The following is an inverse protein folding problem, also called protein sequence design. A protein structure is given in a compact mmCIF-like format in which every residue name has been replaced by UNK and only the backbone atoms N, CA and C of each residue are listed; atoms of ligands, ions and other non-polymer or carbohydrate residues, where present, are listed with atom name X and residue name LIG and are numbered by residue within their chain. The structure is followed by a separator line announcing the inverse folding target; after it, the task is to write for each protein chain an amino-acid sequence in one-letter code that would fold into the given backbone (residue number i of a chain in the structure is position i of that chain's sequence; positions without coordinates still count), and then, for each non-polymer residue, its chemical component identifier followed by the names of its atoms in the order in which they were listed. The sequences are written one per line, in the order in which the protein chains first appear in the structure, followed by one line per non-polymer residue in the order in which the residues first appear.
data_IF_500594179768
#
_entry.id   IF_500594179768
#
_cell.length_a   1.000
_cell.length_b   1.000
_cell.length_c   1.000
_cell.angle_alpha   90.00
_cell.angle_beta   90.00
_cell.angle_gamma   90.00
#
_symmetry.space_group_name_H-M   'P 1'
#
loop_
_entity.id
_entity.type
_entity.pdbx_description
1 polymer ?
#
# COMPACT_ATOMS: atom_id res chain seq x y z
N UNK A 1 -2.12 1.73 19.87
CA UNK A 1 -3.29 1.53 20.18
C UNK A 1 -3.64 0.53 19.25
N UNK A 2 -4.90 -0.19 19.42
CA UNK A 2 -5.68 -0.99 18.38
C UNK A 2 -6.43 -0.12 17.22
N UNK A 3 -6.46 1.66 18.33
CA UNK A 3 -7.33 1.98 16.93
C UNK A 3 -6.40 3.00 15.97
N UNK A 4 -4.94 3.20 16.75
CA UNK A 4 -4.03 3.51 15.88
C UNK A 4 -4.12 2.61 13.72
N UNK A 5 -4.08 1.43 14.49
CA UNK A 5 -3.79 -0.07 13.25
C UNK A 5 -5.06 0.38 12.76
N UNK A 6 -6.36 0.78 13.21
CA UNK A 6 -7.62 1.04 12.39
C UNK A 6 -7.48 2.05 11.91
N UNK A 7 -7.23 3.42 12.20
CA UNK A 7 -6.88 4.11 11.50
C UNK A 7 -6.09 4.02 10.04
N UNK A 8 -4.69 3.34 10.14
CA UNK A 8 -4.46 3.00 8.89
C UNK A 8 -5.28 2.19 7.97
N UNK A 9 -5.99 1.07 8.47
CA UNK A 9 -7.04 0.58 7.36
C UNK A 9 -7.75 1.26 6.71
N UNK A 10 -8.50 2.23 7.57
CA UNK A 10 -9.08 3.67 6.87
C UNK A 10 -8.31 4.44 6.11
N UNK A 11 -7.38 5.03 6.33
CA UNK A 11 -6.31 5.57 5.22
C UNK A 11 -6.04 4.93 4.48
N UNK A 12 -5.49 3.86 4.32
CA UNK A 12 -4.98 3.34 3.04
C UNK A 12 -6.30 3.13 2.19
N UNK A 13 -7.38 3.46 2.05
CA UNK A 13 -8.46 3.51 1.34
C UNK A 13 -8.83 4.73 0.60
N UNK A 14 -8.05 5.56 1.41
CA UNK A 14 -8.56 6.97 0.71
C UNK A 14 -8.33 7.27 -0.94
N UNK A 15 -8.77 7.45 -1.33
CA UNK A 15 -8.64 8.21 -2.94
C UNK A 15 -7.39 8.88 -3.13
N UNK A 16 -7.48 9.44 -2.60
CA UNK A 16 -6.90 11.21 -2.56
C UNK A 16 -5.54 10.92 -2.65
N UNK A 17 -5.03 9.37 -2.33
CA UNK A 17 -3.94 8.83 -2.37
C UNK A 17 -3.77 8.64 -3.97
N UNK A 18 -4.85 8.50 -4.48
CA UNK A 18 -4.45 8.68 -6.52
C UNK A 18 -3.89 9.61 -6.99
N UNK A 19 -4.07 10.39 -6.19
CA UNK A 19 -2.97 12.02 -7.00
C UNK A 19 -1.55 11.68 -6.36
N UNK A 20 -1.03 12.32 -7.94
CA UNK A 20 0.60 12.49 -7.54
C UNK A 20 0.61 13.60 -6.40
N UNK A 21 0.24 14.44 -6.08
CA UNK A 21 0.18 15.54 -5.29
C UNK A 21 0.59 15.17 -3.76
N UNK A 22 -0.87 13.99 -3.43
CA UNK A 22 -0.50 13.51 -2.35
C UNK A 22 0.52 12.17 -2.09
N UNK A 23 1.61 11.91 -2.93
CA UNK A 23 2.64 10.61 -3.09
C UNK A 23 3.84 11.18 -1.82
N UNK A 24 3.90 12.23 -1.53
CA UNK A 24 4.63 12.25 -0.55
C UNK A 24 4.20 11.33 1.42
N UNK A 25 2.47 12.53 1.21
CA UNK A 25 1.74 12.01 2.39
C UNK A 25 1.90 10.65 2.31
N UNK A 26 1.20 9.77 0.92
CA UNK A 26 1.26 8.51 1.47
C UNK A 26 2.27 7.65 0.97
N UNK A 27 3.29 7.59 0.63
CA UNK A 27 4.85 7.62 1.36
C UNK A 27 5.10 7.34 2.61
N UNK A 28 4.67 8.57 3.43
CA UNK A 28 4.92 8.31 4.91
C UNK A 28 4.03 7.37 5.47
N UNK A 29 2.51 7.25 5.19
CA UNK A 29 1.89 6.53 5.32
C UNK A 29 2.34 4.71 5.25
N UNK A 30 2.47 4.73 4.08
CA UNK A 30 2.87 3.09 3.87
C UNK A 30 4.16 2.89 4.71
N UNK A 31 5.21 4.10 4.89
CA UNK A 31 6.20 3.59 5.52
C UNK A 31 6.12 3.74 7.13
N UNK A 32 5.06 4.27 7.75
CA UNK A 32 4.42 4.24 9.25
C UNK A 32 3.68 2.53 8.86
N UNK A 33 3.17 1.93 7.78
CA UNK A 33 2.86 0.61 8.18
C UNK A 33 3.34 -0.25 8.01
N UNK A 34 4.56 -0.13 7.19
CA UNK A 34 5.63 -1.01 7.24
C UNK A 34 6.50 -0.95 8.45
N UNK A 35 6.51 -0.22 8.83
CA UNK A 35 7.81 0.12 10.32
C UNK A 35 6.79 -0.46 11.40
N UNK A 36 5.34 -1.07 11.57
CA UNK A 36 4.46 -1.55 12.62
C UNK A 36 5.49 -3.22 12.94
N UNK A 37 5.06 -3.27 14.01
CA UNK A 37 5.21 -4.90 14.66
C UNK A 37 5.16 -5.85 13.71
N UNK A 38 5.81 -7.16 13.69
CA UNK A 38 4.77 -8.43 13.06
C UNK A 38 3.55 -8.53 14.21
N UNK A 39 3.68 -8.32 15.23
CA UNK A 39 2.42 -8.60 16.12
C UNK A 39 1.10 -7.56 15.94
N UNK A 40 1.38 -6.45 14.67
CA UNK A 40 0.45 -5.43 14.75
C UNK A 40 0.46 -5.79 13.14
N UNK A 41 0.99 -6.42 12.41
CA UNK A 41 1.03 -6.79 10.73
C UNK A 41 -0.23 -7.55 10.93
N UNK A 42 -0.10 -8.50 11.88
CA UNK A 42 -0.92 -9.74 12.07
C UNK A 42 -2.52 -9.39 11.61
N UNK A 43 -2.68 -8.50 13.00
CA UNK A 43 -4.15 -7.53 12.39
C UNK A 43 -4.45 -7.05 11.78
N UNK A 44 -3.42 -6.10 11.19
CA UNK A 44 -3.84 -5.46 9.92
C UNK A 44 -4.15 -6.59 8.61
N UNK A 45 -3.32 -7.47 8.57
CA UNK A 45 -3.64 -8.85 7.50
C UNK A 45 -5.03 -8.97 7.88
N UNK A 46 -5.69 -9.18 9.15
CA UNK A 46 -7.01 -9.75 9.09
C UNK A 46 -8.25 -9.11 9.04
N UNK A 47 -7.90 -7.85 9.05
CA UNK A 47 -8.78 -6.21 8.77
C UNK A 47 -8.66 -6.18 7.66
N UNK A 48 -7.25 -6.45 6.79
CA UNK A 48 -7.36 -5.99 4.88
C UNK A 48 -8.06 -7.26 4.43
N UNK A 49 -8.06 -8.49 5.05
CA UNK A 49 -8.89 -9.52 4.04
C UNK A 49 -10.42 -9.48 4.21
N UNK A 50 -10.53 -8.27 4.93
CA UNK A 50 -12.34 -8.13 5.51
C UNK A 50 -13.29 -6.89 4.44
N UNK A 51 -11.72 -6.45 3.93
CA UNK A 51 -11.91 -5.30 2.44
C UNK A 51 -13.09 -5.58 1.65
N UNK A 52 -14.08 -5.05 1.17
CA UNK A 52 -14.70 -5.58 -0.33
C UNK A 52 -13.81 -5.51 -1.48
N UNK A 53 -14.08 -6.90 -2.45
CA UNK A 53 -12.44 -7.16 -3.39
C UNK A 53 -12.35 -6.05 -4.22
N UNK A 54 -13.89 -5.18 -4.64
CA UNK A 54 -13.71 -3.96 -5.13
C UNK A 54 -12.55 -2.50 -4.84
N UNK A 55 -12.59 -2.34 -3.39
CA UNK A 55 -11.62 -1.74 -2.44
C UNK A 55 -10.57 -2.15 -2.15
N UNK A 56 -10.03 -3.43 -2.06
CA UNK A 56 -9.40 -4.30 -2.12
C UNK A 56 -8.13 -4.19 -3.38
N UNK A 57 -8.85 -4.19 -4.36
CA UNK A 57 -7.94 -3.93 -6.00
C UNK A 57 -7.52 -2.53 -5.83
N UNK A 58 -8.51 -1.80 -5.63
CA UNK A 58 -8.48 -0.19 -5.71
C UNK A 58 -6.91 0.05 -4.62
N UNK A 59 -6.83 -0.55 -3.59
CA UNK A 59 -5.42 -0.48 -3.13
C UNK A 59 -4.46 -0.92 -3.73
N UNK A 60 -4.08 -1.91 -3.96
CA UNK A 60 -3.32 -2.63 -4.01
C UNK A 60 -3.09 -1.78 -5.60
N UNK A 61 -4.09 -1.25 -6.55
CA UNK A 61 -3.58 -0.63 -7.77
C UNK A 61 -3.23 0.37 -7.82
N UNK A 62 -3.52 1.02 -6.73
CA UNK A 62 -2.87 2.64 -6.26
C UNK A 62 -1.39 2.45 -5.35
N UNK A 63 -0.93 1.33 -4.99
CA UNK A 63 0.24 1.01 -4.70
C UNK A 63 1.21 0.77 -5.61
N UNK A 64 0.51 -0.11 -6.64
CA UNK A 64 1.44 -0.31 -7.69
C UNK A 64 1.90 1.02 -8.76
N UNK A 65 0.87 1.59 -8.72
CA UNK A 65 0.75 3.01 -9.71
C UNK A 65 1.51 4.15 -8.88
N UNK A 66 1.49 4.15 -7.80
CA UNK A 66 2.86 4.89 -7.15
C UNK A 66 3.84 4.54 -6.85
N UNK A 67 4.42 3.09 -6.78
CA UNK A 67 5.63 2.37 -7.17
C UNK A 67 6.28 2.61 -8.62
N UNK A 68 5.24 2.54 -9.41
CA UNK A 68 5.21 2.84 -11.30
C UNK A 68 6.00 3.93 -11.56
N UNK A 69 5.12 5.36 -11.32
CA UNK A 69 5.67 6.36 -11.23
C UNK A 69 6.74 6.66 -10.22
N UNK A 70 7.42 6.43 -8.98
CA UNK A 70 8.34 6.48 -8.37
C UNK A 70 9.46 6.10 -9.19
N UNK A 71 9.22 5.10 -9.72
CA UNK A 71 10.29 4.23 -10.80
C UNK A 71 10.35 5.18 -11.78
N UNK A 72 9.43 5.59 -12.46
CA UNK A 72 9.42 6.29 -13.94
C UNK A 72 8.70 7.13 -14.16
N UNK A 73 8.98 8.21 -13.08
CA UNK A 73 8.66 9.60 -12.89
C UNK A 73 7.84 10.39 -14.45
N UNK A 74 6.83 10.54 -14.76
CA UNK A 74 6.51 11.32 -16.06
C UNK A 74 7.25 12.86 -16.32
N UNK A 75 8.11 13.50 -14.61
CA UNK A 75 8.48 14.74 -15.05
C UNK A 75 9.44 14.61 -13.61
N UNK A 76 10.76 14.39 -14.21
CA UNK A 76 11.68 14.10 -12.88
C UNK A 76 11.60 15.47 -11.60
N UNK A 77 11.09 16.48 -11.67
CA UNK A 77 10.97 17.67 -10.99
C UNK A 77 9.97 17.66 -9.85
N UNK A 78 8.77 16.70 -10.32
CA UNK A 78 7.49 16.64 -9.97
C UNK A 78 7.67 15.53 -8.08
N UNK A 79 8.15 15.11 -8.03
CA UNK A 79 9.11 13.62 -6.65
C UNK A 79 10.26 14.20 -5.98
N UNK A 80 10.24 14.16 -5.28
CA UNK A 80 11.46 14.35 -4.75
C UNK A 80 12.60 13.43 -5.23
N UNK A 81 13.87 14.11 -4.75
CA UNK A 81 15.12 12.95 -5.40
C UNK A 81 15.07 11.84 -4.63
N UNK A 82 15.34 11.12 -5.78
CA UNK A 82 15.81 9.28 -5.08
C UNK A 82 16.23 9.42 -3.93
N UNK A 83 17.62 10.11 -3.79
CA UNK A 83 18.74 10.01 -2.56
C UNK A 83 18.00 10.61 -1.19
N UNK A 84 16.49 11.04 -1.38
CA UNK A 84 16.24 11.42 -0.35
C UNK A 84 14.77 10.44 0.22
N UNK A 85 14.78 10.17 -0.49
CA UNK A 85 13.34 9.07 -0.68
C UNK A 85 13.58 7.52 -0.89
N UNK A 86 14.53 7.08 -0.58
CA UNK A 86 15.29 5.93 -1.09
C UNK A 86 14.31 4.85 -0.31
N UNK A 87 13.98 5.02 0.69
CA UNK A 87 12.84 4.38 1.68
C UNK A 87 10.83 4.11 0.66
N UNK A 88 10.74 5.09 -0.23
CA UNK A 88 9.70 4.74 -0.60
C UNK A 88 9.03 3.48 -1.19
N UNK A 89 10.15 2.96 -2.08
CA UNK A 89 9.93 2.14 -2.92
C UNK A 89 10.08 0.63 -2.17
N UNK A 90 10.92 0.45 -1.17
CA UNK A 90 10.33 -0.52 -0.10
C UNK A 90 9.55 -1.22 1.02
N UNK A 91 9.17 0.30 1.30
CA UNK A 91 7.98 0.56 2.41
C UNK A 91 6.58 0.42 1.59
N UNK A 92 6.41 0.60 0.34
CA UNK A 92 4.87 0.10 -0.79
C UNK A 92 5.35 -1.29 -1.00
N UNK A 93 6.20 -1.37 -1.15
CA UNK A 93 6.39 -3.78 -1.18
C UNK A 93 5.91 -4.48 -0.28
N UNK A 94 6.31 -3.86 0.87
CA UNK A 94 5.94 -3.80 2.11
C UNK A 94 4.34 -4.16 2.47
N UNK A 95 4.02 -3.59 2.03
CA UNK A 95 2.57 -3.47 2.32
C UNK A 95 1.88 -4.01 0.92
N UNK A 96 2.34 -4.12 0.08
CA UNK A 96 1.49 -4.99 -1.08
C UNK A 96 2.28 -6.55 -0.68
N UNK A 97 2.85 -6.64 0.11
CA UNK A 97 3.07 -7.86 0.91
C UNK A 97 1.96 -8.50 1.60
N UNK A 98 1.69 -7.34 2.52
CA UNK A 98 0.51 -7.57 3.68
C UNK A 98 -0.56 -7.81 3.28
N UNK A 99 -0.64 -7.05 1.99
CA UNK A 99 -1.92 -7.45 1.32
C UNK A 99 -2.20 -8.86 0.59
N UNK A 100 -1.00 -9.12 0.18
CA UNK A 100 -0.99 -10.24 -0.57
C UNK A 100 -1.13 -11.09 0.26
N UNK A 101 -0.48 -11.54 1.52
CA UNK A 101 -0.91 -12.28 3.19
C UNK A 101 -2.17 -12.35 3.10
N UNK A 102 -3.13 -11.01 3.20
CA UNK A 102 -4.55 -11.19 3.55
C UNK A 102 -5.12 -11.79 2.32
N UNK A 103 -4.89 -11.52 0.89
CA UNK A 103 -5.52 -12.25 -0.36
C UNK A 103 -5.48 -13.69 0.32
N UNK A 104 -4.38 -14.27 0.41
CA UNK A 104 -4.20 -15.61 0.65
C UNK A 104 -4.65 -16.31 2.08
N UNK A 105 -5.26 -15.56 2.95
CA UNK A 105 -6.26 -16.08 4.10
C UNK A 105 -7.51 -16.49 3.16
N UNK A 106 -8.27 -15.53 2.21
CA UNK A 106 -9.21 -15.81 1.24
C UNK A 106 -9.59 -17.28 0.57
N UNK A 107 -10.53 -17.96 0.32
CA UNK A 107 -11.20 -18.80 -0.37
C UNK A 107 -12.23 -18.79 -0.96
N UNK A 108 -12.88 -18.20 -2.33
CA UNK A 108 -11.92 -17.80 -3.08
C UNK A 108 -11.05 -16.33 -2.58
N UNK A 109 -9.68 -16.05 -3.36
CA UNK A 109 -9.14 -15.05 -3.33
C UNK A 109 -9.52 -13.80 -3.70
N UNK A 110 -9.33 -12.42 -3.19
CA UNK A 110 -9.78 -11.28 -3.05
C UNK A 110 -9.61 -10.83 -4.64
N UNK A 111 -8.88 -10.87 -4.89
CA UNK A 111 -8.03 -10.61 -6.64
C UNK A 111 -7.00 -11.16 -6.54
N UNK A 112 -7.24 -11.91 -8.11
CA UNK A 112 -5.88 -12.64 -8.65
C UNK A 112 -4.13 -12.55 -8.41
N UNK A 113 -3.75 -13.51 -7.65
CA UNK A 113 -2.49 -12.98 -7.41
C UNK A 113 -0.96 -12.59 -8.47
N UNK A 114 -1.45 -12.39 -10.22
CA UNK A 114 -0.97 -11.77 -11.20
C UNK A 114 -1.29 -10.60 -10.80
N UNK A 115 -2.27 -10.08 -10.04
CA UNK A 115 -2.78 -8.55 -9.71
C UNK A 115 -1.50 -7.79 -9.25
N UNK A 116 -1.01 -8.72 -8.08
CA UNK A 116 0.15 -8.27 -6.89
C UNK A 116 1.65 -7.57 -7.85
N UNK A 117 1.49 -8.42 -9.48
CA UNK A 117 2.89 -8.25 -9.93
C UNK A 117 2.62 -7.58 -11.51
N UNK A 118 3.68 -6.57 -11.81
CA UNK A 118 3.47 -5.70 -12.97
C UNK A 118 3.64 -6.85 -14.29
N UNK A 119 2.76 -6.34 -15.04
CA UNK A 119 2.39 -7.17 -16.21
C UNK A 119 2.49 -6.30 -17.55
#
# INVERSE_FOLDING_TARGET
SKDDLRAFVILIQNPQFSSRTAYVIFAHLLRQIAALSDHDHHYLVHWLKRLKSDRFRCVTERIHNFISVRLFPPKPDDLPPLSKCSWWIPSATKVLALLNAANSLHTPPLVQYAEFYNS
#
